data_IF_417854155581
#
_entry.id   IF_417854155581
#
_cell.length_a   1.000
_cell.length_b   1.000
_cell.length_c   1.000
_cell.angle_alpha   90.00
_cell.angle_beta   90.00
_cell.angle_gamma   90.00
#
_symmetry.space_group_name_H-M   'P 1'
#
loop_
_entity.id
_entity.type
_entity.pdbx_description
1 polymer ?
#
# COMPACT_ATOMS: atom_id res chain seq x y z
N UNK A 1 -38.13 -38.84 -0.82
CA UNK A 1 -36.96 -39.73 0.57
C UNK A 1 -36.74 -38.69 1.37
N UNK A 2 -37.01 -39.03 2.63
CA UNK A 2 -36.75 -38.59 4.12
C UNK A 2 -35.50 -38.52 4.15
N UNK A 3 -34.12 -38.82 3.42
CA UNK A 3 -33.09 -38.74 3.59
C UNK A 3 -32.47 -39.27 2.84
N UNK A 4 -31.28 -38.16 1.89
CA UNK A 4 -30.26 -38.88 1.55
C UNK A 4 -28.85 -38.63 1.67
N UNK A 5 -27.72 -39.29 2.30
CA UNK A 5 -26.34 -39.19 2.74
C UNK A 5 -25.49 -39.89 1.45
N UNK A 6 -24.00 -38.95 1.22
CA UNK A 6 -23.26 -39.38 0.80
C UNK A 6 -21.63 -38.94 1.29
N UNK A 7 -20.97 -39.78 0.57
CA UNK A 7 -19.62 -38.74 1.13
C UNK A 7 -18.85 -38.85 -0.29
N UNK A 8 -17.50 -37.30 -0.29
CA UNK A 8 -16.80 -37.55 -1.29
C UNK A 8 -15.39 -37.12 -1.03
N UNK A 9 -14.35 -37.96 -1.36
CA UNK A 9 -12.68 -38.11 -1.39
C UNK A 9 -12.48 -37.89 -2.30
N UNK A 10 -11.27 -36.99 -2.63
CA UNK A 10 -10.52 -36.58 -4.11
C UNK A 10 -9.07 -35.83 -3.24
N UNK A 11 -7.98 -36.54 -3.95
CA UNK A 11 -6.83 -35.09 -3.87
C UNK A 11 -5.44 -36.91 -4.08
N UNK A 12 -4.55 -36.12 -3.85
CA UNK A 12 -3.49 -36.73 -3.54
C UNK A 12 -2.63 -36.65 -2.39
N UNK A 13 -1.67 -37.03 -1.68
CA UNK A 13 -0.57 -37.11 -0.68
C UNK A 13 -0.81 -35.63 0.04
N UNK A 14 -0.62 -35.05 -0.97
CA UNK A 14 -0.41 -33.37 -0.68
C UNK A 14 -1.33 -32.16 -1.20
N UNK A 15 -2.40 -32.93 -1.31
CA UNK A 15 -4.01 -31.97 -1.10
C UNK A 15 -5.35 -33.05 -1.60
N UNK A 16 -5.40 -33.16 -0.36
CA UNK A 16 -6.70 -33.92 -0.14
C UNK A 16 -8.07 -32.96 0.25
N UNK A 17 -9.32 -33.51 -0.41
CA UNK A 17 -10.66 -32.99 0.09
C UNK A 17 -11.34 -34.06 0.47
N UNK A 18 -12.21 -34.00 1.57
CA UNK A 18 -13.07 -34.75 2.27
C UNK A 18 -14.42 -33.98 2.74
N UNK A 19 -15.51 -34.88 1.55
CA UNK A 19 -16.37 -34.33 2.04
C UNK A 19 -17.98 -34.99 1.99
N UNK A 20 -19.18 -34.83 2.86
CA UNK A 20 -20.69 -35.27 2.76
C UNK A 20 -21.39 -34.27 2.34
N UNK A 21 -21.97 -34.97 2.26
CA UNK A 21 -23.52 -34.28 1.85
C UNK A 21 -24.87 -34.92 2.27
N UNK A 22 -26.16 -33.89 2.80
CA UNK A 22 -27.22 -34.47 3.33
C UNK A 22 -28.36 -33.56 2.25
N UNK A 23 -29.17 -34.91 1.83
CA UNK A 23 -30.65 -33.67 1.02
C UNK A 23 -31.50 -34.26 2.05
N UNK A 24 -32.31 -33.74 2.70
CA UNK A 24 -33.45 -33.79 3.68
C UNK A 24 -34.46 -33.52 2.85
N UNK A 25 -35.89 -34.22 3.15
CA UNK A 25 -37.32 -34.32 2.59
C UNK A 25 -37.28 -33.95 1.04
N UNK A 26 -36.08 -34.85 0.21
CA UNK A 26 -36.08 -34.38 -1.01
C UNK A 26 -37.74 -34.98 -1.60
N UNK A 27 -37.81 -34.19 -2.93
CA UNK A 27 -38.93 -34.41 -3.58
C UNK A 27 -38.75 -34.63 -5.08
N UNK A 28 -38.79 -35.54 -5.34
CA UNK A 28 -38.47 -35.54 -7.00
C UNK A 28 -39.71 -35.54 -8.17
N UNK A 29 -40.40 -34.71 -8.68
CA UNK A 29 -41.50 -34.71 -9.68
C UNK A 29 -41.18 -33.98 -10.73
N UNK A 30 -41.40 -35.06 -12.19
CA UNK A 30 -41.01 -34.82 -13.19
C UNK A 30 -39.06 -34.74 -13.36
N UNK A 31 -39.09 -33.34 -13.79
CA UNK A 31 -37.88 -32.57 -13.70
C UNK A 31 -37.37 -31.50 -12.99
N UNK A 32 -38.22 -31.61 -11.62
CA UNK A 32 -37.81 -30.47 -10.41
C UNK A 32 -37.57 -31.41 -9.35
N UNK A 33 -36.22 -31.01 -8.88
CA UNK A 33 -36.18 -31.71 -7.66
C UNK A 33 -35.99 -30.87 -6.27
N UNK A 34 -36.95 -31.02 -5.26
CA UNK A 34 -36.81 -30.17 -4.00
C UNK A 34 -36.08 -30.57 -3.13
N UNK A 35 -35.69 -30.13 -2.43
CA UNK A 35 -35.37 -30.39 -0.93
C UNK A 35 -35.01 -29.49 0.19
N UNK A 36 -35.76 -29.81 0.88
CA UNK A 36 -36.26 -28.86 2.72
C UNK A 36 -34.64 -28.15 3.08
N UNK A 37 -33.49 -29.03 2.88
CA UNK A 37 -32.21 -29.10 3.20
C UNK A 37 -31.50 -29.49 2.58
N UNK A 38 -30.47 -29.18 1.93
CA UNK A 38 -29.19 -29.75 1.26
C UNK A 38 -28.24 -29.27 2.42
N UNK A 39 -27.02 -29.97 2.84
CA UNK A 39 -25.83 -29.76 3.28
C UNK A 39 -24.94 -30.28 2.95
N UNK A 40 -23.74 -29.76 2.57
CA UNK A 40 -22.02 -30.12 2.19
C UNK A 40 -21.47 -29.16 3.01
N UNK A 41 -20.45 -30.45 3.40
CA UNK A 41 -19.45 -30.41 4.67
C UNK A 41 -18.55 -30.75 4.33
N UNK A 42 -17.34 -30.03 4.26
CA UNK A 42 -16.03 -30.59 3.73
C UNK A 42 -14.88 -29.99 4.26
N UNK A 43 -13.62 -30.69 4.36
CA UNK A 43 -12.40 -30.04 4.13
C UNK A 43 -11.60 -30.11 3.05
N UNK A 44 -10.50 -29.02 2.93
CA UNK A 44 -9.93 -29.12 1.94
C UNK A 44 -8.23 -29.08 2.91
N UNK A 45 -7.27 -29.87 2.69
CA UNK A 45 -5.80 -29.95 3.31
C UNK A 45 -4.64 -30.06 2.28
N UNK A 46 -4.21 -28.94 2.38
CA UNK A 46 -2.69 -29.60 1.49
C UNK A 46 -1.59 -28.61 2.53
N UNK A 47 -0.28 -29.05 2.59
CA UNK A 47 0.58 -28.92 3.05
C UNK A 47 0.99 -27.45 4.01
N UNK A 48 0.34 -26.32 3.87
CA UNK A 48 0.14 -25.35 3.94
C UNK A 48 -1.31 -25.30 5.03
N UNK A 49 -2.07 -25.43 4.86
CA UNK A 49 -3.58 -24.84 4.47
C UNK A 49 -4.44 -25.86 4.78
N UNK A 50 -5.34 -25.83 6.13
CA UNK A 50 -6.68 -27.14 5.93
C UNK A 50 -8.09 -25.31 6.05
N UNK A 51 -8.71 -25.79 5.03
CA UNK A 51 -9.96 -25.28 4.94
C UNK A 51 -11.49 -26.07 5.31
N UNK A 52 -11.96 -25.81 6.01
CA UNK A 52 -13.23 -26.55 6.56
C UNK A 52 -14.61 -25.10 6.23
N UNK A 53 -15.63 -25.75 5.77
CA UNK A 53 -16.46 -25.31 5.11
C UNK A 53 -17.66 -26.29 4.79
N UNK A 54 -18.89 -25.07 5.54
CA UNK A 54 -20.28 -25.84 5.48
C UNK A 54 -21.36 -24.88 4.25
N UNK A 55 -21.66 -25.91 3.79
CA UNK A 55 -22.91 -24.90 2.84
C UNK A 55 -24.44 -25.43 3.40
N UNK A 56 -25.01 -24.82 3.26
CA UNK A 56 -26.49 -25.55 3.60
C UNK A 56 -27.30 -24.22 3.31
N UNK A 57 -28.66 -25.19 2.54
CA UNK A 57 -29.68 -24.26 1.98
C UNK A 57 -30.97 -25.00 1.36
N UNK A 58 -32.43 -25.02 1.73
CA UNK A 58 -33.55 -25.49 1.16
C UNK A 58 -32.67 -25.24 -0.42
N UNK A 59 -33.30 -26.48 -1.61
CA UNK A 59 -32.60 -26.47 -2.80
C UNK A 59 -33.52 -26.61 -3.69
N UNK A 60 -34.11 -25.96 -4.69
CA UNK A 60 -34.57 -26.71 -5.79
C UNK A 60 -33.80 -26.51 -7.43
N UNK A 61 -33.71 -27.64 -7.67
CA UNK A 61 -33.11 -28.34 -9.10
C UNK A 61 -33.98 -28.33 -10.11
N UNK A 62 -33.84 -28.02 -11.28
CA UNK A 62 -34.73 -27.66 -12.29
C UNK A 62 -34.06 -28.27 -13.25
N UNK A 63 -34.49 -29.44 -14.64
CA UNK A 63 -33.64 -29.86 -15.36
C UNK A 63 -33.87 -28.25 -16.47
N UNK A 64 -32.94 -28.22 -16.87
CA UNK A 64 -32.19 -27.06 -18.04
C UNK A 64 -31.94 -25.98 -17.27
N UNK A 65 -32.37 -25.67 -16.14
CA UNK A 65 -32.37 -24.16 -15.35
C UNK A 65 -30.95 -24.05 -14.74
N UNK A 66 -31.18 -25.70 -13.68
CA UNK A 66 -30.08 -25.16 -12.42
C UNK A 66 -30.78 -25.40 -11.50
N UNK A 67 -29.80 -24.83 -10.07
CA UNK A 67 -29.87 -25.26 -8.89
C UNK A 67 -30.42 -23.36 -8.20
N UNK A 68 -31.40 -23.58 -7.94
CA UNK A 68 -31.94 -22.36 -6.67
C UNK A 68 -31.56 -22.62 -4.90
N UNK A 69 -31.05 -21.98 -4.32
CA UNK A 69 -30.46 -22.45 -3.02
C UNK A 69 -30.73 -20.58 -2.20
N UNK A 70 -32.00 -20.72 -2.29
CA UNK A 70 -32.85 -19.39 -1.69
C UNK A 70 -32.57 -18.59 -0.33
N UNK A 71 -31.89 -19.71 0.95
CA UNK A 71 -31.76 -19.82 1.82
C UNK A 71 -30.37 -20.06 2.30
N UNK A 72 -28.90 -19.71 1.26
CA UNK A 72 -27.78 -20.34 1.43
C UNK A 72 -27.18 -19.67 2.48
N UNK A 73 -26.49 -20.36 3.34
CA UNK A 73 -25.52 -20.19 4.06
C UNK A 73 -24.36 -20.82 4.07
N UNK A 74 -23.67 -20.27 4.23
CA UNK A 74 -22.36 -20.53 3.71
C UNK A 74 -21.20 -20.50 4.99
N UNK A 75 -20.36 -21.44 5.51
CA UNK A 75 -19.57 -21.25 6.99
C UNK A 75 -17.77 -21.50 6.25
N UNK A 76 -16.95 -20.53 6.70
CA UNK A 76 -15.74 -21.49 6.33
C UNK A 76 -14.80 -21.46 7.45
N UNK A 77 -13.80 -21.78 7.73
CA UNK A 77 -12.76 -22.01 8.75
C UNK A 77 -11.59 -22.35 7.63
N UNK A 78 -10.73 -21.32 8.01
CA UNK A 78 -9.39 -21.87 7.47
C UNK A 78 -8.18 -21.68 8.38
N UNK A 79 -7.64 -22.43 8.62
CA UNK A 79 -6.17 -22.61 9.26
C UNK A 79 -5.02 -23.26 8.83
N UNK A 80 -3.68 -22.71 9.41
CA UNK A 80 -2.19 -22.85 8.81
C UNK A 80 -1.99 -24.16 9.72
N UNK A 81 -1.64 -25.17 8.78
CA UNK A 81 -0.67 -26.12 9.25
C UNK A 81 0.52 -25.95 9.68
N UNK A 82 1.03 -26.20 11.02
CA UNK A 82 2.71 -26.46 11.18
C UNK A 82 3.50 -25.13 11.82
N UNK A 83 2.38 -23.93 11.93
CA UNK A 83 3.31 -22.34 11.76
C UNK A 83 2.31 -22.11 13.31
N UNK A 84 3.07 -21.18 13.88
CA UNK A 84 3.00 -20.65 15.24
C UNK A 84 1.27 -19.61 14.95
N UNK A 85 0.97 -19.37 16.31
CA UNK A 85 -0.40 -19.15 15.83
C UNK A 85 -0.69 -18.18 15.37
N UNK A 86 -1.31 -18.22 14.19
CA UNK A 86 -2.14 -17.20 13.12
C UNK A 86 -3.22 -17.07 13.02
N UNK A 87 -4.18 -16.11 12.81
CA UNK A 87 -5.49 -15.00 12.85
C UNK A 87 -6.21 -16.57 11.79
N UNK A 88 -7.29 -17.01 12.96
CA UNK A 88 -7.76 -18.13 11.69
C UNK A 88 -8.86 -17.47 10.86
N UNK A 89 -9.00 -17.86 9.91
CA UNK A 89 -9.77 -16.92 9.12
C UNK A 89 -11.23 -17.46 8.86
N UNK A 90 -12.29 -16.70 9.12
CA UNK A 90 -13.72 -17.29 9.43
C UNK A 90 -14.72 -16.32 8.44
N UNK A 91 -15.28 -16.71 7.87
CA UNK A 91 -16.46 -16.36 7.06
C UNK A 91 -17.67 -16.86 7.52
N UNK A 92 -18.68 -16.08 7.52
CA UNK A 92 -20.03 -16.77 8.07
C UNK A 92 -20.52 -15.78 6.97
N UNK A 93 -21.33 -16.40 5.78
CA UNK A 93 -22.66 -15.46 4.68
C UNK A 93 -23.86 -16.28 4.64
N UNK A 94 -24.65 -15.50 4.47
CA UNK A 94 -25.95 -16.00 4.33
C UNK A 94 -26.49 -15.33 2.95
N UNK A 95 -27.73 -15.50 2.30
CA UNK A 95 -28.43 -14.78 1.50
C UNK A 95 -28.99 -16.01 0.15
N UNK A 96 -28.76 -15.41 -1.23
CA UNK A 96 -29.48 -16.47 -2.37
C UNK A 96 -28.40 -16.57 -3.21
N UNK A 97 -28.46 -17.59 -3.94
CA UNK A 97 -27.45 -17.92 -5.10
C UNK A 97 -28.28 -18.92 -6.41
N UNK A 98 -27.97 -18.62 -7.37
CA UNK A 98 -28.48 -19.76 -8.83
C UNK A 98 -26.97 -19.96 -8.62
N UNK A 99 -27.32 -21.31 -9.56
CA UNK A 99 -26.46 -21.97 -9.98
C UNK A 99 -26.58 -23.22 -11.33
N UNK A 100 -26.87 -22.20 -13.09
CA UNK A 100 -27.19 -22.96 -14.00
C UNK A 100 -25.86 -23.55 -14.55
N UNK A 101 -25.91 -24.02 -15.63
CA UNK A 101 -25.21 -24.78 -15.80
C UNK A 101 -23.97 -23.82 -16.89
N UNK A 102 -23.67 -22.44 -16.91
CA UNK A 102 -22.95 -21.60 -17.59
C UNK A 102 -22.97 -20.49 -16.65
N UNK A 103 -23.88 -20.18 -15.52
CA UNK A 103 -23.86 -18.80 -15.06
C UNK A 103 -24.26 -18.85 -13.66
N UNK A 104 -23.69 -18.66 -12.43
CA UNK A 104 -23.65 -18.70 -11.33
C UNK A 104 -23.69 -17.14 -10.68
N UNK A 105 -25.18 -16.74 -9.69
CA UNK A 105 -24.80 -15.63 -9.61
C UNK A 105 -25.86 -15.65 -7.90
N UNK A 106 -25.24 -14.79 -7.29
CA UNK A 106 -25.65 -14.24 -5.75
C UNK A 106 -25.61 -13.59 -5.05
N UNK A 107 -26.31 -13.22 -4.05
CA UNK A 107 -26.05 -12.36 -3.45
C UNK A 107 -25.92 -12.68 -1.64
N UNK A 108 -24.95 -12.29 -0.88
CA UNK A 108 -24.41 -12.64 0.62
C UNK A 108 -24.19 -11.71 1.39
N UNK A 109 -24.66 -11.84 2.71
CA UNK A 109 -24.45 -10.85 3.29
C UNK A 109 -23.63 -11.72 4.85
N UNK A 110 -22.95 -11.37 5.47
CA UNK A 110 -22.26 -11.70 7.14
C UNK A 110 -21.02 -11.21 7.12
N UNK A 111 -20.32 -11.95 7.63
CA UNK A 111 -18.97 -11.68 8.20
C UNK A 111 -17.39 -12.31 7.64
N UNK A 112 -16.82 -11.48 7.26
CA UNK A 112 -15.55 -12.23 7.21
C UNK A 112 -14.12 -11.36 8.28
N UNK A 113 -13.58 -12.34 8.76
CA UNK A 113 -12.90 -12.15 10.05
C UNK A 113 -13.63 -11.47 10.95
N UNK A 114 -15.18 -11.70 11.77
CA UNK A 114 -15.50 -10.99 12.14
C UNK A 114 -15.82 -9.89 11.77
N UNK A 115 -15.84 -8.88 10.46
CA UNK A 115 -16.18 -8.06 9.98
C UNK A 115 -16.99 -8.12 9.37
N UNK A 116 -18.25 -7.19 8.89
CA UNK A 116 -19.38 -7.16 8.17
C UNK A 116 -18.75 -7.40 6.83
N UNK A 117 -19.50 -8.18 6.11
CA UNK A 117 -19.26 -8.41 4.78
C UNK A 117 -20.35 -8.20 4.10
N UNK A 118 -20.73 -7.81 2.71
CA UNK A 118 -21.58 -8.00 2.46
C UNK A 118 -21.21 -8.45 0.66
N UNK A 119 -21.27 -9.37 0.04
CA UNK A 119 -20.73 -10.08 -1.39
C UNK A 119 -22.17 -10.03 -2.66
N UNK A 120 -21.77 -9.77 -4.03
CA UNK A 120 -22.86 -9.88 -4.72
C UNK A 120 -21.81 -10.51 -5.88
N UNK A 121 -21.72 -11.71 -6.82
CA UNK A 121 -20.97 -12.00 -7.66
C UNK A 121 -22.11 -12.58 -8.69
N UNK A 122 -21.51 -12.71 -10.05
CA UNK A 122 -21.64 -13.25 -11.13
C UNK A 122 -20.54 -13.43 -12.07
N UNK A 123 -20.89 -15.08 -11.82
CA UNK A 123 -19.95 -15.86 -12.73
C UNK A 123 -20.26 -16.34 -13.80
N UNK A 124 -19.77 -15.82 -15.51
CA UNK A 124 -19.90 -16.77 -16.18
C UNK A 124 -18.84 -17.77 -17.06
N UNK A 125 -19.52 -19.33 -16.58
CA UNK A 125 -18.39 -19.94 -17.61
C UNK A 125 -18.06 -20.11 -18.61
N UNK A 126 -18.91 -19.69 -19.53
CA UNK A 126 -18.69 -19.54 -20.60
C UNK A 126 -18.70 -18.43 -22.27
N UNK A 127 -18.16 -17.57 -21.03
CA UNK A 127 -17.66 -16.35 -21.75
C UNK A 127 -16.08 -17.11 -22.17
N UNK A 128 -15.91 -15.79 -22.81
CA UNK A 128 -14.43 -16.27 -23.98
C UNK A 128 -13.77 -15.43 -24.23
N UNK A 129 -12.53 -15.37 -24.10
CA UNK A 129 -11.31 -16.72 -23.99
C UNK A 129 -11.44 -16.80 -22.69
N UNK A 130 -12.43 -16.84 -21.44
CA UNK A 130 -11.79 -17.21 -20.38
C UNK A 130 -13.25 -17.04 -19.29
N UNK A 131 -13.55 -17.64 -18.30
CA UNK A 131 -14.77 -17.65 -17.88
C UNK A 131 -14.56 -16.01 -16.90
N UNK A 132 -15.80 -15.82 -16.79
CA UNK A 132 -15.54 -14.23 -16.03
C UNK A 132 -16.41 -14.16 -14.92
N UNK A 133 -15.81 -13.16 -13.86
CA UNK A 133 -16.61 -12.94 -12.50
C UNK A 133 -16.34 -11.65 -12.40
N UNK A 134 -17.84 -10.95 -12.50
CA UNK A 134 -18.45 -9.96 -11.69
C UNK A 134 -18.86 -9.77 -10.51
N UNK A 135 -18.19 -8.99 -9.93
CA UNK A 135 -18.44 -9.00 -8.07
C UNK A 135 -18.51 -7.58 -7.84
N UNK A 136 -19.27 -7.29 -6.59
CA UNK A 136 -19.38 -6.18 -5.75
C UNK A 136 -18.95 -6.58 -4.39
N UNK A 137 -18.32 -6.22 -3.63
CA UNK A 137 -17.60 -6.39 -2.26
C UNK A 137 -17.61 -5.18 -1.50
N UNK A 138 -18.52 -5.38 -0.85
CA UNK A 138 -18.19 -4.09 0.66
C UNK A 138 -18.04 -4.82 2.12
N UNK A 139 -16.70 -4.26 2.56
CA UNK A 139 -16.13 -5.04 3.68
C UNK A 139 -16.03 -3.88 4.81
N UNK A 140 -16.54 -4.03 5.74
CA UNK A 140 -16.04 -3.01 7.20
C UNK A 140 -15.09 -2.80 7.35
N UNK A 141 -14.12 -3.99 7.49
CA UNK A 141 -12.35 -3.61 7.98
C UNK A 141 -11.70 -4.55 7.43
N UNK A 142 -10.57 -4.29 6.74
CA UNK A 142 -9.71 -5.20 6.53
C UNK A 142 -8.01 -4.93 6.72
N UNK A 143 -7.44 -5.83 7.89
CA UNK A 143 -6.36 -6.16 8.02
C UNK A 143 -5.39 -6.80 6.89
N UNK A 144 -4.55 -6.45 6.40
CA UNK A 144 -3.70 -7.28 5.87
C UNK A 144 -1.87 -8.04 6.23
N UNK A 145 -1.78 -7.39 7.88
CA UNK A 145 -1.09 -7.04 8.26
C UNK A 145 -0.56 -9.08 8.23
N UNK A 146 -1.76 -9.59 8.64
CA UNK A 146 -1.30 -11.01 8.56
C UNK A 146 -1.02 -12.04 7.10
N UNK A 147 -1.70 -11.13 5.75
CA UNK A 147 -1.75 -11.63 4.95
C UNK A 147 -0.11 -11.44 4.56
N UNK A 148 0.31 -10.22 4.64
CA UNK A 148 1.76 -9.57 3.82
C UNK A 148 2.93 -10.47 4.51
N UNK A 149 2.79 -10.87 6.04
CA UNK A 149 3.37 -11.69 6.46
C UNK A 149 3.86 -12.86 5.70
N UNK A 150 2.62 -13.31 5.52
CA UNK A 150 2.97 -14.81 4.63
C UNK A 150 3.96 -14.63 3.70
N UNK A 151 3.43 -13.44 2.66
CA UNK A 151 4.27 -13.27 1.64
C UNK A 151 6.07 -12.90 1.59
N UNK A 152 6.17 -12.36 2.90
CA UNK A 152 7.83 -12.22 2.92
C UNK A 152 8.44 -13.81 3.54
N UNK A 153 7.63 -14.71 3.58
CA UNK A 153 8.34 -15.84 3.94
C UNK A 153 7.79 -16.87 3.05
N UNK A 154 7.65 -16.74 2.19
CA UNK A 154 7.31 -17.55 0.95
C UNK A 154 8.64 -17.60 -0.19
N UNK A 155 8.96 -18.38 -1.05
CA UNK A 155 9.45 -18.62 -2.37
C UNK A 155 8.88 -17.55 -3.24
N UNK A 156 9.24 -16.56 -3.82
CA UNK A 156 8.62 -15.73 -5.05
C UNK A 156 7.35 -16.24 -5.71
N UNK A 157 6.24 -15.41 -5.00
CA UNK A 157 5.13 -15.81 -5.94
C UNK A 157 5.42 -15.47 -7.77
N UNK A 158 4.90 -16.53 -8.08
CA UNK A 158 5.23 -16.73 -9.67
C UNK A 158 4.11 -16.49 -10.14
N UNK A 159 3.56 -14.66 -10.10
CA UNK A 159 2.68 -14.43 -10.52
C UNK A 159 1.86 -14.23 -11.68
N UNK A 160 2.77 -14.59 -13.23
CA UNK A 160 2.46 -15.10 -14.47
C UNK A 160 2.03 -16.90 -13.95
N UNK A 161 2.35 -17.46 -13.20
CA UNK A 161 2.00 -19.08 -13.38
C UNK A 161 0.58 -19.38 -12.71
N UNK A 162 0.57 -18.14 -11.49
CA UNK A 162 -0.97 -18.37 -10.92
C UNK A 162 -1.72 -17.90 -11.87
N UNK A 163 -1.64 -16.38 -12.61
CA UNK A 163 -2.21 -15.68 -13.30
C UNK A 163 -2.93 -16.67 -14.71
N UNK A 164 -1.96 -17.19 -15.27
CA UNK A 164 -2.31 -18.26 -16.63
C UNK A 164 -2.99 -19.50 -16.30
N UNK A 165 -3.46 -20.05 -15.18
CA UNK A 165 -4.10 -20.61 -14.92
C UNK A 165 -5.54 -20.74 -15.59
N UNK A 166 -6.04 -21.43 -16.51
CA UNK A 166 -7.14 -21.47 -17.51
C UNK A 166 -8.69 -21.56 -16.99
N UNK A 167 -8.09 -22.36 -15.19
CA UNK A 167 -9.44 -22.15 -14.49
C UNK A 167 -9.66 -20.59 -13.77
N UNK A 168 -8.78 -19.87 -13.81
CA UNK A 168 -9.21 -18.66 -13.18
C UNK A 168 -9.99 -17.85 -13.78
N UNK A 169 -10.91 -17.04 -13.03
CA UNK A 169 -11.93 -16.33 -14.16
C UNK A 169 -11.04 -15.08 -14.66
N UNK A 170 -11.30 -14.32 -15.73
CA UNK A 170 -11.11 -12.86 -15.87
C UNK A 170 -12.40 -12.05 -14.49
N UNK A 171 -11.84 -10.86 -13.74
CA UNK A 171 -12.23 -10.26 -12.76
C UNK A 171 -12.47 -9.29 -13.00
N UNK A 172 -14.00 -8.51 -12.43
CA UNK A 172 -13.92 -7.37 -12.66
C UNK A 172 -14.57 -6.99 -11.45
N UNK A 173 -14.34 -6.41 -10.07
CA UNK A 173 -15.01 -5.96 -9.21
C UNK A 173 -15.27 -4.66 -8.55
N UNK A 174 -16.18 -4.40 -8.43
CA UNK A 174 -16.72 -3.36 -7.28
C UNK A 174 -16.19 -2.96 -6.01
N UNK A 175 -15.13 -2.89 -5.69
CA UNK A 175 -14.54 -2.81 -3.75
C UNK A 175 -15.22 -1.14 -3.04
N UNK A 176 -15.68 -1.75 -2.30
CA UNK A 176 -16.12 -0.70 -0.82
C UNK A 176 -15.65 -1.40 0.43
N UNK A 177 -14.68 -0.60 0.79
CA UNK A 177 -13.91 -1.25 2.26
C UNK A 177 -13.90 0.14 2.91
N UNK A 178 -14.06 -0.34 4.13
CA UNK A 178 -14.52 0.67 5.32
C UNK A 178 -13.24 1.51 5.83
N UNK A 179 -12.36 0.36 6.05
CA UNK A 179 -10.73 0.50 6.28
C UNK A 179 -9.92 -0.42 6.12
N UNK A 180 -8.80 -0.14 5.71
CA UNK A 180 -7.31 -0.81 5.25
C UNK A 180 -6.54 -0.65 6.50
N UNK A 181 -6.06 -1.47 6.86
CA UNK A 181 -5.06 -1.71 8.27
C UNK A 181 -3.80 -2.63 7.61
N UNK A 182 -2.62 -1.64 7.48
CA UNK A 182 -1.36 -2.92 7.17
C UNK A 182 -0.17 -2.00 8.17
N UNK A 183 1.18 -2.46 7.57
CA UNK A 183 2.07 -2.89 9.44
C UNK A 183 2.43 -1.43 8.51
N UNK A 184 2.64 -0.45 7.95
CA UNK A 184 2.78 0.53 7.66
C UNK A 184 1.91 1.95 6.54
N UNK A 185 0.56 1.51 6.87
CA UNK A 185 -0.52 2.13 6.51
C UNK A 185 -1.65 2.26 6.92
N UNK A 186 -2.55 3.46 6.92
CA UNK A 186 -3.81 3.24 7.26
C UNK A 186 -4.91 4.26 6.47
N UNK A 187 -5.22 3.57 5.49
CA UNK A 187 -6.84 3.85 4.63
C UNK A 187 -7.99 3.94 5.01
N UNK A 188 -9.01 4.88 4.64
CA UNK A 188 -10.47 4.83 5.23
C UNK A 188 -11.07 4.77 3.92
N UNK A 189 -12.39 4.32 4.06
CA UNK A 189 -13.48 5.00 3.55
C UNK A 189 -13.31 4.02 1.14
N UNK A 190 -12.55 2.98 1.15
CA UNK A 190 -11.81 2.69 -0.06
C UNK A 190 -12.71 2.37 -1.03
N UNK A 191 -12.76 3.10 -2.23
CA UNK A 191 -13.30 2.63 -3.24
C UNK A 191 -13.08 2.65 -4.50
N UNK A 192 -12.88 1.22 -5.21
CA UNK A 192 -12.08 1.20 -6.34
C UNK A 192 -12.71 0.06 -7.52
N UNK A 193 -12.22 -0.04 -8.43
CA UNK A 193 -12.36 -0.77 -9.52
C UNK A 193 -11.19 -1.66 -9.34
N UNK A 194 -11.17 -3.23 -9.36
CA UNK A 194 -10.47 -4.45 -9.32
C UNK A 194 -10.93 -5.09 -10.12
N UNK A 195 -9.61 -4.90 -11.45
CA UNK A 195 -9.57 -5.67 -12.58
C UNK A 195 -8.39 -7.11 -12.27
N UNK A 196 -8.74 -7.96 -12.71
CA UNK A 196 -7.62 -9.03 -12.80
C UNK A 196 -7.97 -9.91 -14.49
N UNK A 197 -6.93 -10.28 -14.90
CA UNK A 197 -6.96 -10.90 -16.23
C UNK A 197 -5.68 -12.07 -15.70
N UNK A 198 -5.26 -12.85 -17.11
CA UNK A 198 -4.06 -13.26 -17.53
C UNK A 198 -2.54 -12.79 -17.18
N UNK A 199 -2.84 -11.77 -17.33
CA UNK A 199 -1.43 -10.99 -17.76
C UNK A 199 -1.44 -9.67 -16.54
N UNK A 200 -2.69 -8.70 -16.32
CA UNK A 200 -2.37 -8.04 -15.14
C UNK A 200 -3.57 -8.45 -14.06
N UNK A 201 -3.18 -7.06 -12.79
CA UNK A 201 -4.16 -7.09 -11.69
C UNK A 201 -4.09 -5.21 -11.52
N UNK A 202 -5.02 -5.07 -11.77
CA UNK A 202 -5.08 -3.63 -11.69
C UNK A 202 -6.15 -2.95 -10.29
N UNK A 203 -5.81 -2.09 -10.09
CA UNK A 203 -6.92 -1.23 -9.28
C UNK A 203 -7.07 0.03 -9.47
N UNK A 204 -8.18 0.47 -9.98
CA UNK A 204 -8.74 1.44 -10.86
C UNK A 204 -9.48 2.05 -10.32
N UNK A 205 -9.76 3.96 -10.34
CA UNK A 205 -10.31 4.65 -10.13
C UNK A 205 -10.39 4.70 -8.35
N UNK A 206 -9.33 4.13 -8.20
CA UNK A 206 -9.03 3.72 -6.32
C UNK A 206 -8.98 5.58 -5.63
N UNK A 207 -9.93 5.42 -4.68
CA UNK A 207 -10.39 6.26 -3.76
C UNK A 207 -9.96 6.02 -2.31
N UNK A 208 -9.59 6.83 -1.72
CA UNK A 208 -9.31 6.27 -0.03
C UNK A 208 -9.25 7.90 0.82
N UNK A 209 -9.29 7.57 2.26
CA UNK A 209 -9.15 8.31 3.16
C UNK A 209 -7.92 8.22 3.31
N UNK A 210 -7.11 9.48 3.68
CA UNK A 210 -5.16 9.24 3.74
C UNK A 210 -4.98 10.21 5.30
N UNK A 211 -4.40 9.82 6.29
CA UNK A 211 -4.41 10.31 7.51
C UNK A 211 -4.88 12.18 7.32
N UNK A 212 -6.37 12.15 7.69
CA UNK A 212 -7.00 13.17 7.33
C UNK A 212 -7.50 13.77 5.99
N UNK A 213 -6.44 13.34 4.98
CA UNK A 213 -6.74 14.13 3.72
C UNK A 213 -6.97 12.80 2.95
N UNK A 214 -7.07 12.96 1.48
CA UNK A 214 -7.64 12.16 0.32
C UNK A 214 -6.70 11.65 -0.33
N UNK A 215 -6.75 10.26 -0.91
CA UNK A 215 -5.56 10.16 -1.93
C UNK A 215 -6.57 9.71 -3.01
N UNK A 216 -6.82 9.58 -4.87
CA UNK A 216 -7.10 9.09 -5.33
C UNK A 216 -5.88 8.40 -6.84
N UNK A 217 -6.28 7.95 -7.16
CA UNK A 217 -5.49 7.29 -8.70
C UNK A 217 -5.36 5.48 -9.05
N UNK A 218 -4.36 5.05 -9.16
CA UNK A 218 -4.84 3.31 -9.24
C UNK A 218 -3.45 3.04 -9.14
N UNK A 219 -3.41 1.66 -9.14
CA UNK A 219 -2.19 0.57 -8.60
C UNK A 219 -2.43 -0.20 -10.31
N UNK A 220 -1.42 -0.27 -10.99
CA UNK A 220 -1.20 -2.05 -11.88
C UNK A 220 -0.09 -2.53 -11.59
N UNK A 221 -0.40 -3.98 -11.57
CA UNK A 221 0.55 -5.37 -11.73
C UNK A 221 0.69 -5.71 -12.73
N UNK A 222 1.61 -5.96 -13.57
CA UNK A 222 1.82 -6.96 -14.98
C UNK A 222 2.81 -8.14 -14.24
N UNK A 223 1.66 -9.25 -15.20
CA UNK A 223 2.28 -10.44 -14.57
C UNK A 223 3.84 -10.71 -15.87
N UNK A 224 4.68 -10.15 -15.49
CA UNK A 224 6.05 -10.02 -16.20
C UNK A 224 6.89 -10.93 -15.13
N UNK A 225 8.47 -11.72 -16.00
CA UNK A 225 9.03 -11.92 -15.16
C UNK A 225 10.44 -10.91 -15.29
N UNK A 226 10.39 -10.26 -13.68
CA UNK A 226 10.09 -10.59 -12.48
C UNK A 226 9.08 -9.33 -12.99
N UNK A 227 7.78 -9.36 -12.18
CA UNK A 227 6.64 -8.46 -12.12
C UNK A 227 6.74 -7.06 -11.98
N UNK A 228 6.03 -6.59 -12.83
CA UNK A 228 6.07 -5.05 -13.13
C UNK A 228 4.93 -4.17 -12.31
N UNK A 229 5.53 -3.42 -11.39
CA UNK A 229 4.08 -2.29 -10.29
C UNK A 229 4.37 -0.88 -11.15
N UNK A 230 3.29 -0.29 -11.04
CA UNK A 230 2.74 1.02 -11.47
C UNK A 230 1.77 1.79 -10.49
N UNK A 231 2.77 2.34 -9.72
CA UNK A 231 1.55 3.43 -8.63
C UNK A 231 1.67 4.63 -9.21
N UNK A 232 -0.16 5.37 -9.36
CA UNK A 232 -0.07 6.52 -9.42
C UNK A 232 -0.99 7.19 -8.54
N UNK A 233 -0.78 8.07 -8.02
CA UNK A 233 -1.51 8.55 -6.38
C UNK A 233 -1.33 10.17 -6.77
N UNK A 234 -2.46 10.72 -6.19
CA UNK A 234 -2.60 12.34 -6.29
C UNK A 234 -3.24 12.18 -4.89
N UNK A 235 -2.46 13.03 -3.45
CA UNK A 235 -3.22 12.98 -2.40
C UNK A 235 -2.92 14.29 -1.99
N UNK A 236 -4.42 14.49 -1.23
CA UNK A 236 -4.57 16.22 -0.75
C UNK A 236 -4.55 16.26 0.74
N UNK A 237 -4.01 17.44 1.11
CA UNK A 237 -4.67 17.53 2.56
C UNK A 237 -3.97 16.65 3.61
N UNK A 238 -3.25 15.47 3.26
CA UNK A 238 -2.27 14.95 4.26
C UNK A 238 -1.86 15.48 5.53
N UNK A 239 -2.20 14.57 6.60
CA UNK A 239 -0.98 14.97 8.21
C UNK A 239 0.35 13.85 7.78
N UNK A 240 1.67 14.81 7.20
CA UNK A 240 2.46 14.60 6.80
C UNK A 240 3.50 13.85 7.84
N UNK A 241 3.42 14.11 9.43
CA UNK A 241 4.33 13.68 10.40
C UNK A 241 3.66 12.20 10.59
N UNK A 242 2.45 11.65 11.03
CA UNK A 242 2.11 9.76 10.70
C UNK A 242 2.10 9.30 9.79
N UNK A 243 1.70 10.22 8.38
CA UNK A 243 2.29 9.14 7.30
C UNK A 243 3.88 8.71 7.51
N UNK A 244 4.49 9.41 7.27
CA UNK A 244 6.06 9.40 7.43
C UNK A 244 6.33 8.80 8.75
N UNK A 245 5.86 8.56 9.96
CA UNK A 245 6.04 7.62 10.63
C UNK A 245 5.98 6.33 10.57
N UNK A 246 4.42 6.07 10.18
CA UNK A 246 3.97 4.74 10.17
C UNK A 246 4.97 4.24 8.32
N UNK A 247 5.54 5.16 7.40
CA UNK A 247 5.83 4.43 6.56
C UNK A 247 7.36 3.93 6.63
N UNK A 248 7.81 4.96 7.06
CA UNK A 248 9.42 5.29 7.36
C UNK A 248 9.98 5.11 8.82
N UNK A 249 9.25 5.06 9.88
CA UNK A 249 9.56 5.37 11.03
C UNK A 249 10.62 6.84 11.93
N UNK A 250 10.04 7.97 10.62
CA UNK A 250 10.62 9.46 11.42
C UNK A 250 9.77 10.12 11.48
N UNK A 251 9.72 11.15 12.28
CA UNK A 251 8.95 12.51 12.60
C UNK A 251 9.29 13.73 11.84
N UNK A 252 10.56 13.83 10.89
CA UNK A 252 11.38 15.00 10.76
C UNK A 252 10.67 16.12 10.21
N UNK A 253 9.20 15.54 9.62
CA UNK A 253 8.64 16.49 9.07
C UNK A 253 7.00 16.88 9.90
N UNK A 254 6.38 17.89 9.52
CA UNK A 254 4.88 17.74 10.09
C UNK A 254 4.23 18.96 9.19
N UNK A 255 2.95 18.83 9.34
CA UNK A 255 2.86 20.06 8.24
C UNK A 255 1.22 19.14 7.60
N UNK A 256 0.37 20.05 6.97
CA UNK A 256 -0.68 18.92 6.19
C UNK A 256 -0.23 19.42 4.59
N UNK A 257 -0.61 18.44 3.62
CA UNK A 257 0.85 18.18 2.39
C UNK A 257 -0.28 17.44 1.29
N UNK A 258 -0.09 18.06 0.45
CA UNK A 258 -0.53 17.91 -0.79
C UNK A 258 1.00 16.78 -1.84
N UNK A 259 0.42 15.43 -2.39
CA UNK A 259 1.29 14.90 -3.01
C UNK A 259 1.10 14.16 -4.51
N UNK A 260 1.71 14.22 -5.39
CA UNK A 260 1.59 13.63 -6.77
C UNK A 260 2.56 12.70 -6.61
N UNK A 261 2.01 11.62 -7.16
CA UNK A 261 3.57 10.31 -7.48
C UNK A 261 3.03 9.20 -7.86
N UNK A 262 3.81 9.52 -9.05
CA UNK A 262 3.87 8.20 -10.65
C UNK A 262 5.31 7.53 -10.05
N UNK A 263 5.13 6.13 -9.74
CA UNK A 263 5.98 5.68 -9.53
C UNK A 263 6.10 3.66 -10.62
N UNK A 264 7.19 3.58 -11.41
CA UNK A 264 7.05 1.96 -11.26
C UNK A 264 7.93 1.23 -11.18
N UNK A 265 8.40 0.57 -11.17
CA UNK A 265 9.36 -0.54 -10.76
C UNK A 265 9.11 -2.14 -11.14
N UNK A 266 10.03 -2.78 -11.41
CA UNK A 266 10.02 -4.66 -11.44
C UNK A 266 11.00 -5.13 -10.60
N UNK A 267 10.29 -5.91 -9.87
CA UNK A 267 10.85 -6.75 -9.33
C UNK A 267 10.33 -7.87 -8.29
N UNK A 268 10.88 -9.08 -7.35
CA UNK A 268 10.16 -10.20 -6.76
C UNK A 268 10.22 -10.02 -5.50
N UNK A 269 11.84 -8.76 -5.01
CA UNK A 269 11.51 -8.92 -3.41
C UNK A 269 12.00 -7.16 -3.48
N UNK A 270 11.90 -6.80 -2.01
CA UNK A 270 11.97 -5.31 -2.12
C UNK A 270 13.54 -4.71 -2.30
N UNK A 271 14.50 -5.34 -2.51
CA UNK A 271 15.45 -4.89 -3.08
C UNK A 271 15.70 -4.56 -4.40
N UNK A 272 15.32 -5.46 -5.36
CA UNK A 272 15.11 -5.52 -6.55
C UNK A 272 14.62 -4.47 -6.94
N UNK A 273 12.92 -4.13 -6.22
CA UNK A 273 12.14 -3.02 -6.28
C UNK A 273 12.45 -1.71 -6.18
N UNK A 274 13.07 -1.79 -5.35
CA UNK A 274 13.97 -0.16 -5.08
C UNK A 274 14.38 -0.03 -5.74
N UNK A 275 16.38 -0.88 -6.26
CA UNK A 275 16.73 -0.67 -7.73
C UNK A 275 16.47 -0.12 -8.70
N UNK A 276 15.12 -1.01 -9.19
CA UNK A 276 14.74 -0.82 -10.10
C UNK A 276 13.28 0.44 -10.01
N UNK A 277 13.42 0.97 -8.99
CA UNK A 277 12.00 1.97 -8.74
C UNK A 277 12.53 3.58 -10.08
N UNK A 278 12.10 3.81 -10.77
CA UNK A 278 11.70 5.01 -11.71
C UNK A 278 10.26 5.59 -11.39
N UNK A 279 10.02 6.79 -11.67
CA UNK A 279 9.03 7.82 -11.53
C UNK A 279 9.46 9.03 -11.34
N UNK A 280 8.74 10.02 -10.63
CA UNK A 280 8.21 11.18 -10.12
C UNK A 280 7.42 11.31 -8.63
N UNK A 281 7.58 12.32 -7.89
CA UNK A 281 7.11 12.44 -6.27
C UNK A 281 7.25 14.49 -5.99
N UNK A 282 6.14 14.81 -6.04
CA UNK A 282 5.92 16.33 -6.00
C UNK A 282 5.30 16.04 -4.78
N UNK A 283 5.83 16.73 -3.90
CA UNK A 283 5.43 17.23 -2.54
C UNK A 283 5.28 18.76 -2.31
N UNK A 284 4.22 18.76 -1.94
CA UNK A 284 3.68 20.42 -1.08
C UNK A 284 3.23 20.56 0.51
N UNK A 285 3.74 21.23 0.94
CA UNK A 285 3.62 20.77 2.56
C UNK A 285 3.27 22.24 2.90
N UNK A 286 2.48 22.49 3.42
CA UNK A 286 1.85 23.83 3.91
C UNK A 286 2.11 23.59 6.06
N UNK A 287 2.11 24.79 6.57
CA UNK A 287 2.41 25.04 8.17
C UNK A 287 2.88 24.45 8.92
N UNK A 288 3.89 23.76 8.42
CA UNK A 288 4.53 22.84 8.58
C UNK A 288 5.88 23.15 9.74
N UNK A 289 6.81 21.99 10.11
CA UNK A 289 7.80 22.10 11.03
C UNK A 289 9.10 21.33 10.84
N UNK A 290 10.39 21.31 10.60
CA UNK A 290 11.00 20.80 10.19
C UNK A 290 11.91 20.26 11.81
N UNK A 291 11.08 19.20 12.16
CA UNK A 291 11.84 18.70 13.44
C UNK A 291 13.40 18.06 13.42
N UNK A 292 13.72 18.61 14.72
CA UNK A 292 15.61 18.06 15.29
C UNK A 292 16.21 19.24 14.93
N UNK A 293 16.11 20.23 14.05
CA UNK A 293 16.83 21.23 13.63
C UNK A 293 16.19 22.57 13.81
N UNK A 294 17.02 23.72 14.35
CA UNK A 294 16.78 24.63 14.49
C UNK A 294 17.48 25.73 13.78
N UNK A 295 17.07 26.02 12.67
CA UNK A 295 17.71 26.64 11.38
C UNK A 295 18.09 27.96 12.12
N UNK A 296 17.39 28.99 12.67
CA UNK A 296 17.43 29.75 12.98
C UNK A 296 18.53 30.19 14.73
N UNK A 297 18.50 29.36 14.75
CA UNK A 297 19.49 28.99 15.87
C UNK A 297 20.95 28.75 15.46
N UNK A 298 21.35 27.95 14.52
CA UNK A 298 22.07 27.11 14.01
C UNK A 298 22.73 28.53 13.22
N UNK A 299 22.05 29.53 12.84
CA UNK A 299 22.86 30.29 11.83
C UNK A 299 22.93 31.71 12.50
N UNK A 300 22.66 32.05 14.06
CA UNK A 300 22.84 32.81 15.22
C UNK A 300 24.17 32.11 15.71
N UNK A 301 23.77 31.19 16.34
CA UNK A 301 25.33 30.45 16.71
C UNK A 301 26.45 29.93 16.43
N UNK A 302 26.15 29.79 14.95
CA UNK A 302 27.31 28.88 14.43
C UNK A 302 26.72 27.34 14.11
N UNK A 303 27.82 26.31 13.59
CA UNK A 303 27.30 24.81 13.74
C UNK A 303 28.28 24.53 14.85
N UNK A 304 27.29 23.78 15.84
CA UNK A 304 28.18 23.13 17.03
C UNK A 304 28.43 21.87 16.55
N UNK A 305 29.48 21.41 16.68
CA UNK A 305 29.94 19.79 16.84
C UNK A 305 29.20 18.73 17.24
N UNK A 306 28.70 19.28 18.29
CA UNK A 306 27.82 18.52 19.25
C UNK A 306 26.20 17.89 18.52
N UNK A 307 25.94 17.21 18.86
CA UNK A 307 25.07 16.14 18.16
C UNK A 307 23.87 16.77 19.22
N UNK A 308 23.19 17.32 17.93
CA UNK A 308 21.61 18.10 19.04
C UNK A 308 20.62 17.37 18.61
N UNK A 309 20.87 16.57 19.70
CA UNK A 309 19.68 15.24 20.34
C UNK A 309 18.51 16.38 21.66
N UNK A 310 18.05 16.97 20.78
CA UNK A 310 16.76 17.93 21.59
C UNK A 310 15.55 18.11 21.00
N UNK A 311 14.38 17.04 20.93
CA UNK A 311 13.14 16.51 20.56
C UNK A 311 12.66 17.95 20.34
N UNK A 312 13.09 18.87 20.81
CA UNK A 312 12.00 20.37 20.83
C UNK A 312 12.73 21.44 19.79
N UNK A 313 13.57 20.63 19.13
CA UNK A 313 14.32 21.81 18.38
C UNK A 313 13.26 21.60 16.94
N UNK A 314 13.02 22.77 16.31
CA UNK A 314 12.34 23.02 14.95
C UNK A 314 12.59 24.11 14.28
N UNK A 315 12.87 24.23 13.02
CA UNK A 315 12.21 25.34 11.80
C UNK A 315 10.84 24.86 11.78
N UNK A 316 10.09 25.96 11.94
CA UNK A 316 9.14 26.45 11.57
C UNK A 316 8.93 26.88 9.86
N UNK A 317 7.94 26.40 9.10
CA UNK A 317 7.90 26.82 7.75
C UNK A 317 6.47 27.08 7.59
N UNK A 318 6.25 28.01 6.47
CA UNK A 318 4.90 28.36 6.06
C UNK A 318 5.14 27.53 4.78
N UNK A 319 5.62 26.63 4.30
CA UNK A 319 5.44 26.22 2.48
C UNK A 319 6.77 25.61 2.44
N UNK A 320 7.11 24.30 2.05
CA UNK A 320 8.12 22.92 1.77
C UNK A 320 7.33 22.45 0.66
N UNK A 321 8.50 22.80 -0.67
CA UNK A 321 8.02 22.21 -1.95
C UNK A 321 9.33 21.20 -2.39
N UNK A 322 9.16 19.71 -2.42
CA UNK A 322 10.20 18.70 -2.85
C UNK A 322 9.49 18.45 -3.83
N UNK A 323 10.16 18.89 -5.24
CA UNK A 323 10.22 18.03 -6.64
C UNK A 323 11.46 17.52 -6.62
N UNK A 324 10.93 15.42 -6.87
CA UNK A 324 12.23 14.44 -7.25
C UNK A 324 11.82 13.54 -8.29
N UNK A 325 12.93 13.72 -9.16
CA UNK A 325 12.68 12.37 -10.31
C UNK A 325 13.58 11.44 -9.45
N UNK A 326 13.57 9.98 -9.76
CA UNK A 326 13.78 9.03 -9.58
C UNK A 326 14.25 7.87 -10.31
N UNK A 327 15.30 7.76 -10.60
CA UNK A 327 16.39 7.04 -11.16
C UNK A 327 16.40 5.79 -10.79
N UNK A 328 16.45 4.41 -11.24
CA UNK A 328 17.24 3.14 -10.33
C UNK A 328 17.31 3.50 -8.76
N UNK A 329 16.22 3.61 -8.51
CA UNK A 329 16.25 4.30 -6.52
C UNK A 329 17.06 5.14 -5.83
N UNK A 330 17.52 5.90 -6.85
CA UNK A 330 18.31 7.38 -6.65
C UNK A 330 16.87 8.23 -6.80
N UNK A 331 16.65 8.84 -5.55
CA UNK A 331 15.40 10.07 -5.87
C UNK A 331 16.32 11.36 -5.87
N UNK A 332 16.26 11.76 -7.22
CA UNK A 332 16.95 13.40 -7.23
C UNK A 332 16.48 14.39 -6.84
N UNK A 333 16.67 15.56 -6.03
CA UNK A 333 15.49 16.55 -5.83
C UNK A 333 16.17 17.86 -6.64
N UNK A 334 15.10 18.43 -7.19
CA UNK A 334 15.39 19.59 -8.17
C UNK A 334 14.49 20.13 -7.47
N UNK A 335 15.03 21.42 -7.42
CA UNK A 335 14.58 23.38 -6.67
C UNK A 335 13.65 22.80 -5.37
N UNK A 336 13.77 22.03 -4.38
CA UNK A 336 13.52 21.75 -3.51
C UNK A 336 13.57 23.37 -1.84
N UNK A 337 12.48 23.71 -2.17
CA UNK A 337 12.20 25.30 -1.47
C UNK A 337 11.37 25.25 0.23
N UNK A 338 12.42 26.00 1.11
CA UNK A 338 11.30 26.24 2.01
C UNK A 338 11.55 27.47 2.54
N UNK A 339 10.15 27.40 2.76
CA UNK A 339 9.61 29.18 3.20
C UNK A 339 9.27 29.61 4.67
N UNK A 340 9.83 30.14 5.88
CA UNK A 340 9.34 30.56 6.31
C UNK A 340 9.37 31.64 6.93
N UNK A 341 9.27 33.03 8.26
CA UNK A 341 8.80 34.19 8.46
C UNK A 341 10.66 34.84 8.19
N UNK A 342 11.74 33.91 8.35
CA UNK A 342 12.54 34.47 8.84
C UNK A 342 13.86 33.69 7.38
N UNK A 343 13.18 32.54 7.20
CA UNK A 343 14.81 31.72 5.86
C UNK A 343 13.49 31.72 4.57
N UNK A 344 14.26 31.59 3.61
CA UNK A 344 13.98 31.11 2.32
C UNK A 344 15.82 30.03 2.23
N UNK A 345 15.08 28.83 2.07
CA UNK A 345 16.15 27.91 1.52
C UNK A 345 15.83 27.23 0.46
N UNK A 346 16.63 27.27 -0.58
CA UNK A 346 16.85 26.29 -1.94
C UNK A 346 17.63 24.90 -1.07
N UNK A 347 17.29 23.61 -1.90
CA UNK A 347 17.99 22.88 -2.16
C UNK A 347 17.64 22.31 -3.02
N UNK A 348 19.06 20.90 -3.47
CA UNK A 348 19.06 20.36 -4.06
C UNK A 348 20.46 18.88 -4.20
N UNK A 349 20.10 17.72 -4.31
CA UNK A 349 20.82 16.91 -4.18
C UNK A 349 19.87 15.31 -4.65
N UNK A 350 20.43 14.46 -3.42
CA UNK A 350 20.23 12.98 -4.02
C UNK A 350 19.66 12.23 -2.57
N UNK A 351 18.86 11.16 -2.47
CA UNK A 351 18.40 10.26 -1.52
C UNK A 351 18.83 9.16 -2.18
N UNK A 352 19.61 8.15 -1.87
CA UNK A 352 19.55 6.52 -2.20
C UNK A 352 18.89 5.80 -1.39
N UNK A 353 17.37 5.76 -1.67
CA UNK A 353 16.63 4.72 -0.93
C UNK A 353 16.70 3.30 -0.75
N UNK A 354 17.86 2.71 -0.93
CA UNK A 354 18.20 1.72 -1.00
C UNK A 354 19.32 1.64 0.34
N UNK A 355 20.20 2.80 0.33
CA UNK A 355 21.34 2.66 1.77
C UNK A 355 20.78 4.08 2.20
N UNK A 356 19.78 4.75 2.27
CA UNK A 356 18.88 5.63 3.08
C UNK A 356 20.32 6.93 2.91
N UNK A 357 20.82 6.73 2.11
CA UNK A 357 21.97 7.81 2.32
C UNK A 357 21.64 8.99 1.52
N UNK A 358 21.63 10.52 2.45
CA UNK A 358 21.35 11.65 1.98
C UNK A 358 22.64 12.32 1.38
N UNK A 359 22.42 13.13 0.47
CA UNK A 359 23.50 14.43 -0.40
C UNK A 359 22.91 15.33 -0.68
N UNK A 360 22.51 16.90 0.00
CA UNK A 360 21.90 17.99 -0.32
C UNK A 360 23.02 19.04 0.13
N UNK A 361 22.83 19.67 -1.30
CA UNK A 361 23.32 21.06 -0.77
C UNK A 361 22.05 22.33 -0.72
N UNK A 362 22.71 23.06 0.58
CA UNK A 362 21.30 24.09 0.52
C UNK A 362 22.07 25.63 -0.05
N UNK A 363 21.15 26.34 0.22
CA UNK A 363 21.31 27.43 0.08
C UNK A 363 20.17 28.45 0.73
N UNK A 364 20.45 28.69 1.90
CA UNK A 364 19.73 29.84 3.20
C UNK A 364 20.28 31.25 2.91
N UNK A 365 19.01 31.51 2.66
CA UNK A 365 18.85 33.55 2.61
C UNK A 365 18.09 33.67 3.85
N UNK A 366 18.47 34.75 4.05
CA UNK A 366 17.45 35.64 5.48
C UNK A 366 16.86 36.30 4.72
N UNK A 367 15.28 36.18 5.02
CA UNK A 367 14.19 37.01 4.13
C UNK A 367 14.21 38.38 4.63
N UNK A 368 14.46 38.55 6.14
CA UNK A 368 14.28 39.78 6.91
C UNK A 368 15.57 40.60 6.67
N UNK A 369 16.82 39.88 5.49
CA UNK A 369 17.84 40.68 5.26
C UNK A 369 18.24 40.52 4.27
N UNK A 370 17.73 40.73 3.00
CA UNK A 370 18.28 40.59 1.59
C UNK A 370 19.75 40.37 1.22
N UNK A 371 19.98 41.79 1.31
CA UNK A 371 21.19 42.19 1.03
C UNK A 371 22.31 41.26 2.15
N UNK A 372 22.20 40.17 2.67
CA UNK A 372 23.19 39.19 3.21
C UNK A 372 23.39 38.48 2.34
N UNK A 373 24.55 37.64 1.89
CA UNK A 373 24.45 36.30 1.13
C UNK A 373 24.70 35.23 1.70
N UNK A 374 23.89 34.62 1.01
CA UNK A 374 23.19 33.09 1.27
C UNK A 374 24.60 32.58 2.06
N UNK A 375 23.82 31.51 2.93
CA UNK A 375 25.02 30.72 3.62
C UNK A 375 24.47 29.27 2.83
N UNK A 376 26.08 28.79 2.35
CA UNK A 376 25.78 27.41 1.56
C UNK A 376 26.22 26.20 2.91
N UNK A 377 24.83 25.46 2.91
CA UNK A 377 25.32 24.07 3.94
C UNK A 377 25.22 22.76 2.93
N UNK A 378 25.52 21.83 3.80
CA UNK A 378 25.94 20.25 3.56
C UNK A 378 25.03 19.52 3.98
N UNK A 379 24.33 18.74 3.46
CA UNK A 379 23.29 17.79 4.34
C UNK A 379 24.15 16.66 4.05
N UNK A 380 24.22 15.92 5.22
CA UNK A 380 24.95 13.95 4.50
C UNK A 380 24.47 13.12 5.85
N UNK A 381 25.00 12.09 5.22
CA UNK A 381 24.94 10.94 6.12
C UNK A 381 23.33 10.00 6.13
N UNK A 382 22.72 9.99 6.88
CA UNK A 382 21.42 9.27 5.87
C UNK A 382 20.08 10.01 6.71
N UNK A 383 19.33 9.59 5.91
CA UNK A 383 17.72 9.91 6.25
C UNK A 383 17.34 10.20 7.50
N UNK A 384 17.82 8.99 8.31
CA UNK A 384 17.49 8.36 9.71
C UNK A 384 18.49 9.98 10.52
N UNK A 385 19.84 10.16 10.70
CA UNK A 385 20.71 10.58 10.95
C UNK A 385 21.43 11.36 9.99
N UNK A 386 20.84 12.47 9.55
CA UNK A 386 21.64 13.89 9.12
C UNK A 386 22.60 14.45 9.70
N UNK A 387 23.52 14.98 9.03
CA UNK A 387 25.00 15.91 9.41
C UNK A 387 25.02 17.13 8.72
N UNK A 388 25.20 17.85 9.19
CA UNK A 388 24.60 19.76 8.67
C UNK A 388 26.45 19.99 8.67
N UNK A 389 26.79 20.49 7.42
CA UNK A 389 27.92 21.13 7.79
C UNK A 389 28.00 22.42 6.40
N UNK A 390 28.92 23.52 6.76
CA UNK A 390 29.07 24.26 6.22
C UNK A 390 29.74 23.75 4.78
N UNK A 391 29.45 24.45 3.50
CA UNK A 391 30.11 24.14 2.30
C UNK A 391 31.12 25.26 1.97
N UNK A 392 32.42 24.56 2.67
CA UNK A 392 33.72 25.04 2.36
C UNK A 392 33.71 25.33 1.12
N UNK A 393 33.79 24.04 0.19
CA UNK A 393 33.59 24.42 -1.67
C UNK A 393 33.39 25.40 -2.03
N UNK A 394 32.20 25.76 -1.99
CA UNK A 394 31.69 26.70 -2.60
C UNK A 394 31.87 28.28 -2.01
N UNK A 395 31.68 27.97 -0.58
CA UNK A 395 32.31 29.31 -0.32
C UNK A 395 33.96 29.89 -0.57
N UNK A 396 34.68 29.32 -1.21
CA UNK A 396 36.53 28.95 -1.50
C UNK A 396 36.03 28.80 -3.39
N UNK A 397 35.17 28.84 -4.14
CA UNK A 397 34.99 28.59 -5.39
C UNK A 397 36.06 29.68 -6.16
N UNK A 398 36.59 29.41 -7.09
CA UNK A 398 37.21 30.24 -7.88
C UNK A 398 38.46 31.23 -6.97
N UNK A 399 38.94 30.88 -5.90
CA UNK A 399 39.69 31.60 -5.30
C UNK A 399 40.96 30.14 -5.25
N UNK A 400 42.23 31.03 -5.81
CA UNK A 400 43.62 29.87 -6.56
C UNK A 400 44.30 30.29 -4.96
N UNK A 401 44.03 31.24 -4.18
CA UNK A 401 45.20 31.12 -2.61
C UNK A 401 44.64 30.97 -1.38
N UNK A 402 45.44 30.11 -0.42
CA UNK A 402 45.19 29.94 0.66
C UNK A 402 44.78 31.58 1.40
N UNK A 403 45.25 32.32 1.12
CA UNK A 403 45.20 34.01 2.00
C UNK A 403 43.22 34.07 0.83
N UNK A 404 43.09 34.23 0.21
CA UNK A 404 42.15 34.55 -0.47
C UNK A 404 40.76 33.22 0.13
N UNK A 405 41.30 32.07 0.36
CA UNK A 405 40.64 31.48 1.32
C UNK A 405 40.25 31.64 2.67
N UNK A 406 41.34 31.99 3.42
CA UNK A 406 40.94 32.58 4.15
C UNK A 406 40.31 33.38 5.01
N UNK A 407 40.43 34.31 3.51
CA UNK A 407 39.80 35.70 4.06
C UNK A 407 38.28 35.75 3.69
N UNK A 408 37.82 34.60 2.71
CA UNK A 408 36.18 34.44 2.53
C UNK A 408 35.44 33.74 3.54
N UNK A 409 36.45 32.84 4.40
CA UNK A 409 36.01 31.95 5.28
C UNK A 409 35.88 32.78 6.41
N UNK A 410 36.83 34.00 6.96
CA UNK A 410 36.39 34.83 7.85
C UNK A 410 35.40 36.05 7.49
N UNK A 411 35.44 36.39 6.26
CA UNK A 411 34.20 37.27 5.79
C UNK A 411 32.85 36.56 6.12
N UNK A 412 32.60 34.79 5.77
CA UNK A 412 31.78 34.73 5.55
C UNK A 412 30.89 33.98 7.52
N UNK A 413 31.92 33.96 8.03
CA UNK A 413 31.89 34.55 9.69
C UNK A 413 31.65 35.57 10.10
N UNK A 414 31.89 36.53 9.53
CA UNK A 414 31.42 37.98 9.58
C UNK A 414 30.37 38.72 9.35
N UNK A 415 29.85 38.04 8.49
CA UNK A 415 28.28 37.90 7.82
C UNK A 415 27.31 36.92 8.55
N UNK A 416 27.73 35.99 9.25
CA UNK A 416 27.17 34.90 10.08
C UNK A 416 26.89 36.05 11.62
N UNK A 417 27.75 36.80 11.86
CA UNK A 417 27.78 37.74 12.86
C UNK A 417 26.76 38.93 12.88
N UNK A 418 26.46 39.07 11.56
CA UNK A 418 25.39 40.10 10.87
C UNK A 418 24.13 39.60 11.11
N UNK A 419 23.52 38.49 11.23
CA UNK A 419 22.69 38.23 11.36
C UNK A 419 21.89 37.79 13.09
N UNK A 420 23.08 38.23 13.66
CA UNK A 420 22.90 38.35 15.08
C UNK A 420 22.34 39.46 15.67
N UNK A 421 23.01 40.80 15.05
CA UNK A 421 22.14 41.78 15.39
C UNK A 421 20.64 42.54 14.85
#
# INVERSE_FOLDING_TARGET
>A
LNTLNGALTAGSENNQWDGSFKLDKANLYATVLTAANFELKGSHKNDRLQTNFTFSSPLVWQKGKGIDAPKLHLSTLQDTINRLPRPRFISTLEGQANFSLNTWEGRLKGAFDRQALALAFKYQRDAQPRPHLDAGIALQKLNLTPYLEDLKTQPSLNLPSLLAKSWLPDIEANLQIGSIQTAGLQLENIESLLTADKEHIALHRFKAGLYGGKTEGGLSIAATQPASYHLQQNAKGIQIQPLLQDLFGFHSFSGSGDAVIDIKTTGNDRTQMIQALNGSLLLDITNGAWHGIDMDSILKNGISSEKIDNSNLKTPFHHFTLNSEIEKGISHHINTELFSDSLHVVSSGYTDLNTQKLSENLLISNVLQPKNKPIPLKIGGTVQNPSITLDYSRLTNGMNTPAEKQKALQETIQEQWKWLK
#
